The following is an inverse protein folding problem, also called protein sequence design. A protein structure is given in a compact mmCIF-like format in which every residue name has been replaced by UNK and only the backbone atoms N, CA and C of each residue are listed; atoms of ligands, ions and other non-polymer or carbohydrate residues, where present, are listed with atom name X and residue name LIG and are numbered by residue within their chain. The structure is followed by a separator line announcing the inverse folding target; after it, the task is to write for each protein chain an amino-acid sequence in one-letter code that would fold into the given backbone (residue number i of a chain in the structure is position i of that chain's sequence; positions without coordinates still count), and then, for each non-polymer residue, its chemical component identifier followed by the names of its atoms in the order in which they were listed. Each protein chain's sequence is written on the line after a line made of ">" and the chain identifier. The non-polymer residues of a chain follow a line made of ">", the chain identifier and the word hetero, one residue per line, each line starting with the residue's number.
data_IF_672639977834
#
_entry.id   IF_672639977834
#
_cell.length_a   1.000
_cell.length_b   1.000
_cell.length_c   1.000
_cell.angle_alpha   90.00
_cell.angle_beta   90.00
_cell.angle_gamma   90.00
#
_symmetry.space_group_name_H-M   'P 1'
#
loop_
_entity.id
_entity.type
_entity.pdbx_description
1 polymer ?
#
# COMPACT_ATOMS: atom_id res chain seq x y z
N UNK A 1 -15.99 6.01 13.86
CA UNK A 1 -14.94 6.70 12.57
C UNK A 1 -13.88 6.48 12.32
N UNK A 2 -12.87 5.60 11.22
CA UNK A 2 -11.97 4.88 10.98
C UNK A 2 -11.34 5.01 9.95
N UNK A 3 -10.15 5.06 9.53
CA UNK A 3 -9.48 5.67 8.23
C UNK A 3 -8.82 3.63 8.30
N UNK A 4 -9.34 3.19 6.52
CA UNK A 4 -9.18 1.92 6.61
C UNK A 4 -8.91 1.99 4.97
N UNK A 5 -8.44 0.35 4.65
CA UNK A 5 -9.22 0.57 3.12
C UNK A 5 -10.17 -0.06 2.92
N UNK A 6 -10.64 0.18 1.71
CA UNK A 6 -12.31 -0.65 1.36
C UNK A 6 -12.09 -1.77 1.51
N UNK A 7 -13.44 -2.21 2.76
CA UNK A 7 -14.00 -2.84 2.53
C UNK A 7 -14.95 -3.72 1.98
N UNK A 8 -15.76 -4.58 1.16
CA UNK A 8 -16.67 -5.14 0.48
C UNK A 8 -17.75 -5.84 1.20
N UNK A 9 -19.19 -5.48 0.95
CA UNK A 9 -20.23 -6.20 1.17
C UNK A 9 -20.63 -5.62 2.78
N UNK A 10 -20.04 -4.45 2.83
CA UNK A 10 -20.68 -3.70 4.33
C UNK A 10 -21.40 -2.68 4.17
N UNK A 11 -22.83 -2.85 4.04
CA UNK A 11 -23.96 -2.12 3.34
C UNK A 11 -23.87 -1.09 4.23
N UNK A 12 -23.91 -0.77 5.70
CA UNK A 12 -24.12 0.03 6.85
C UNK A 12 -22.95 0.80 7.28
N UNK A 13 -22.02 1.22 6.27
CA UNK A 13 -20.68 2.04 6.31
C UNK A 13 -20.72 2.96 5.09
N UNK A 14 -20.32 3.38 5.57
CA UNK A 14 -20.00 4.84 4.42
C UNK A 14 -18.62 5.16 4.40
N UNK A 15 -18.13 4.94 3.21
CA UNK A 15 -16.59 4.69 2.79
C UNK A 15 -16.12 6.38 1.79
N UNK A 16 -15.59 6.85 2.48
CA UNK A 16 -15.37 8.66 1.33
C UNK A 16 -13.69 8.24 1.23
N UNK A 17 -13.36 8.14 0.03
CA UNK A 17 -12.00 8.15 -0.46
C UNK A 17 -11.44 9.69 0.13
N UNK A 18 -9.84 9.82 0.96
CA UNK A 18 -9.24 10.46 1.49
C UNK A 18 -8.06 10.99 0.78
N UNK A 19 -7.40 9.96 0.51
CA UNK A 19 -5.93 9.70 0.13
C UNK A 19 -5.81 8.26 -1.15
N UNK A 20 -4.96 9.24 -2.29
CA UNK A 20 -4.69 7.94 -3.57
C UNK A 20 -3.31 7.44 -2.80
N UNK A 21 -2.81 6.39 -2.86
CA UNK A 21 -1.75 5.47 -2.10
C UNK A 21 -0.86 5.00 -3.50
N UNK A 22 0.10 5.31 -3.53
CA UNK A 22 0.78 4.94 -4.87
C UNK A 22 1.33 3.31 -3.82
N UNK A 23 1.35 2.13 -5.02
CA UNK A 23 2.40 0.84 -4.44
C UNK A 23 3.35 1.03 -5.04
N UNK A 24 4.37 0.68 -4.58
CA UNK A 24 6.06 0.73 -5.49
C UNK A 24 6.62 -0.84 -4.98
N UNK A 25 7.61 -0.76 -5.66
CA UNK A 25 8.59 -2.25 -5.34
C UNK A 25 9.82 -1.01 -4.34
N UNK A 26 10.00 -2.06 -3.71
CA UNK A 26 11.27 -1.55 -2.73
C UNK A 26 12.17 -2.80 -3.15
N UNK A 27 13.62 -2.47 -3.51
CA UNK A 27 14.86 -3.43 -3.95
C UNK A 27 15.92 -2.36 -2.70
N UNK A 28 16.48 -3.44 -2.05
CA UNK A 28 18.53 -3.00 -2.03
C UNK A 28 18.92 -2.33 -3.29
N UNK A 29 19.73 -1.32 -2.76
CA UNK A 29 20.16 -0.49 -3.76
C UNK A 29 21.64 -1.36 -4.77
N UNK A 30 21.83 -2.76 -4.24
CA UNK A 30 23.03 -3.31 -4.70
C UNK A 30 22.02 -4.93 -5.21
N UNK A 31 20.67 -4.72 -5.46
CA UNK A 31 19.48 -5.41 -6.47
C UNK A 31 20.12 -5.22 -7.84
N UNK A 32 19.94 -6.45 -8.54
CA UNK A 32 19.99 -6.29 -10.33
C UNK A 32 19.13 -5.40 -10.49
N UNK A 33 17.74 -5.66 -10.41
CA UNK A 33 16.39 -4.65 -10.04
C UNK A 33 16.67 -3.16 -10.14
N UNK A 34 17.77 -2.79 -9.37
CA UNK A 34 18.13 -1.31 -8.80
C UNK A 34 18.83 -0.11 -9.55
N UNK A 35 19.03 -0.91 -11.03
CA UNK A 35 19.13 -0.18 -12.60
C UNK A 35 17.79 -0.09 -13.13
N UNK A 36 16.57 -0.14 -13.22
CA UNK A 36 15.39 0.02 -13.65
C UNK A 36 15.45 1.30 -12.95
N UNK A 37 14.33 2.58 -14.33
CA UNK A 37 13.57 3.06 -13.28
C UNK A 37 12.41 2.85 -12.76
N UNK A 38 11.45 1.58 -13.46
CA UNK A 38 10.55 1.01 -12.77
C UNK A 38 10.07 -0.11 -13.15
N UNK A 39 9.06 -0.99 -12.67
CA UNK A 39 9.16 -2.47 -12.97
C UNK A 39 7.76 -2.69 -13.36
N UNK A 40 7.75 -4.28 -14.11
CA UNK A 40 6.57 -4.64 -14.45
C UNK A 40 6.66 -5.89 -13.17
N UNK A 41 5.71 -6.21 -12.73
CA UNK A 41 5.90 -7.15 -11.42
C UNK A 41 5.77 -8.85 -12.20
N UNK A 42 5.33 -8.81 -13.78
CA UNK A 42 5.93 -10.38 -14.08
C UNK A 42 7.14 -10.80 -13.98
N UNK A 43 8.02 -9.26 -13.85
CA UNK A 43 9.40 -9.41 -14.00
C UNK A 43 9.95 -10.33 -12.23
N UNK A 44 9.01 -9.75 -11.73
CA UNK A 44 9.79 -10.43 -9.95
C UNK A 44 9.81 -11.65 -9.59
N UNK A 45 8.97 -12.63 -10.52
CA UNK A 45 8.59 -14.16 -9.57
C UNK A 45 9.65 -14.77 -9.38
N UNK A 46 10.88 -14.35 -9.54
CA UNK A 46 11.80 -15.66 -9.79
C UNK A 46 13.38 -14.87 -8.42
N UNK A 47 12.67 -13.60 -7.68
CA UNK A 47 12.79 -12.94 -6.37
C UNK A 47 12.70 -13.79 -5.50
N UNK A 48 13.38 -13.76 -3.98
CA UNK A 48 13.13 -13.80 -2.58
C UNK A 48 12.43 -12.56 -2.53
N UNK A 49 11.37 -13.52 -2.20
CA UNK A 49 9.75 -11.68 -1.95
C UNK A 49 9.23 -11.66 -0.44
N UNK A 50 10.02 -10.36 0.01
CA UNK A 50 8.99 -10.14 1.37
C UNK A 50 7.46 -10.08 1.37
N UNK A 51 6.37 -11.04 2.05
CA UNK A 51 5.10 -10.98 1.91
C UNK A 51 4.46 -9.93 3.61
N UNK A 52 3.46 -9.45 3.09
CA UNK A 52 2.43 -8.88 4.30
C UNK A 52 2.03 -10.24 4.54
N UNK A 53 1.88 -10.07 6.46
CA UNK A 53 0.95 -11.28 7.20
C UNK A 53 0.00 -10.94 6.33
N UNK A 54 -1.11 -12.04 6.62
CA UNK A 54 -2.65 -12.17 6.48
C UNK A 54 -3.38 -11.43 7.02
N UNK A 55 -3.10 -10.81 8.40
CA UNK A 55 -3.43 -9.71 9.00
C UNK A 55 -3.91 -8.24 8.66
N UNK A 56 -2.29 -8.08 7.46
CA UNK A 56 -2.12 -6.65 6.93
C UNK A 56 -3.17 -6.67 5.65
N UNK A 57 -3.86 -5.71 6.06
CA UNK A 57 -4.99 -5.01 5.50
C UNK A 57 -4.51 -4.46 3.86
N UNK A 58 -3.07 -4.51 3.75
CA UNK A 58 -2.90 -4.54 1.91
C UNK A 58 -2.40 -5.98 1.86
N UNK A 59 -2.42 -7.18 2.79
CA UNK A 59 -2.11 -8.35 1.96
C UNK A 59 -3.08 -8.96 0.34
N UNK A 60 -4.40 -8.63 0.54
CA UNK A 60 -4.97 -8.98 -0.06
C UNK A 60 -4.65 -8.45 -1.91
N UNK A 61 -4.59 -6.73 -1.45
CA UNK A 61 -4.66 -6.11 -2.81
C UNK A 61 -3.41 -6.53 -3.15
N UNK A 62 -1.83 -6.93 -2.71
CA UNK A 62 -0.97 -7.19 -3.42
C UNK A 62 -0.84 -8.69 -3.76
N UNK A 63 -1.77 -9.41 -3.25
CA UNK A 63 -2.22 -10.46 -4.02
C UNK A 63 -2.81 -10.84 -5.29
N UNK A 64 -3.86 -9.97 -5.43
CA UNK A 64 -4.14 -9.90 -6.77
C UNK A 64 -3.56 -9.27 -7.31
N UNK A 65 -2.59 -7.69 -7.02
CA UNK A 65 -1.43 -7.81 -8.58
C UNK A 65 -1.07 -8.23 -9.27
N UNK A 66 -0.23 -9.42 -7.81
CA UNK A 66 0.31 -10.92 -9.12
C UNK A 66 -0.48 -11.58 -9.41
N UNK A 67 -2.02 -12.20 -8.90
CA UNK A 67 -2.67 -12.68 -9.88
C UNK A 67 -2.84 -12.06 -11.30
N UNK A 68 -3.18 -11.03 -11.16
CA UNK A 68 -3.34 -9.90 -12.32
C UNK A 68 -2.37 -10.37 -13.56
N UNK A 69 -1.02 -10.72 -13.26
CA UNK A 69 0.41 -10.68 -14.05
C UNK A 69 0.57 -12.27 -13.58
N UNK A 70 0.00 -13.52 -13.47
CA UNK A 70 -0.05 -14.48 -13.31
C UNK A 70 1.56 -15.09 -12.78
N UNK A 71 1.75 -14.03 -11.52
CA UNK A 71 2.64 -14.95 -11.09
C UNK A 71 2.71 -15.70 -10.07
N UNK A 72 3.25 -16.10 -9.00
CA UNK A 72 3.52 -16.48 -7.78
C UNK A 72 4.42 -16.06 -7.23
N UNK A 73 4.43 -15.22 -6.40
CA UNK A 73 5.56 -14.66 -5.81
C UNK A 73 6.03 -15.45 -4.74
N UNK A 74 7.35 -15.98 -5.02
CA UNK A 74 8.16 -16.57 -4.33
C UNK A 74 8.77 -15.77 -2.48
N UNK A 75 7.54 -15.77 -1.71
CA UNK A 75 7.85 -15.27 0.08
C UNK A 75 8.29 -16.30 0.46
N UNK A 76 9.49 -15.77 1.24
CA UNK A 76 10.59 -16.37 1.80
C UNK A 76 10.18 -15.93 3.62
N UNK A 77 9.60 -14.91 3.83
CA UNK A 77 9.27 -14.34 5.02
C UNK A 77 7.84 -13.78 5.10
N UNK A 78 7.04 -12.96 5.76
CA UNK A 78 6.22 -12.19 6.32
C UNK A 78 6.28 -11.18 7.40
N UNK A 79 5.76 -10.46 7.32
CA UNK A 79 5.87 -9.45 8.55
C UNK A 79 4.88 -8.43 8.46
N UNK A 80 4.64 -7.99 9.89
CA UNK A 80 3.11 -6.88 9.55
C UNK A 80 3.12 -5.50 9.11
N UNK A 81 4.92 -5.06 9.81
CA UNK A 81 4.77 -3.35 9.62
C UNK A 81 5.93 -2.95 8.45
N UNK A 82 5.50 -2.01 7.33
CA UNK A 82 6.34 -1.23 6.38
C UNK A 82 7.72 -1.15 6.49
N UNK A 83 8.06 -0.87 7.96
CA UNK A 83 9.55 -0.56 7.98
C UNK A 83 10.68 -1.66 8.34
N UNK A 84 9.38 -2.72 8.81
CA UNK A 84 10.53 -3.93 9.34
C UNK A 84 10.67 -4.90 7.45
N UNK A 85 9.45 -4.62 6.64
CA UNK A 85 9.77 -4.81 5.11
C UNK A 85 11.12 -4.28 4.95
N UNK A 86 10.91 -2.55 5.21
CA UNK A 86 11.89 -1.97 4.35
C UNK A 86 13.28 -2.36 4.92
N UNK A 87 13.50 -2.42 6.16
CA UNK A 87 14.97 -2.83 7.08
C UNK A 87 15.40 -4.11 6.22
N UNK A 88 14.89 -5.33 5.86
CA UNK A 88 14.82 -6.95 5.43
C UNK A 88 15.14 -6.25 3.84
N UNK A 89 14.76 -5.26 3.09
CA UNK A 89 15.24 -5.41 2.05
C UNK A 89 16.61 -4.34 2.23
N UNK A 90 16.34 -3.78 3.03
CA UNK A 90 18.31 -2.85 2.96
C UNK A 90 19.00 -3.65 3.19
N UNK A 91 18.57 -4.73 3.81
CA UNK A 91 19.85 -5.74 3.74
C UNK A 91 20.07 -7.21 2.57
N UNK A 92 19.24 -6.78 1.70
CA UNK A 92 19.06 -7.45 0.65
C UNK A 92 18.73 -8.89 0.77
N UNK A 93 17.60 -9.14 1.82
CA UNK A 93 16.87 -10.06 1.87
C UNK A 93 16.25 -10.25 1.29
N UNK A 94 15.52 -9.60 0.39
CA UNK A 94 15.10 -10.08 -0.23
C UNK A 94 13.81 -8.92 -1.04
N UNK A 95 13.14 -8.56 -2.08
CA UNK A 95 12.12 -7.74 -2.77
C UNK A 95 10.85 -7.55 -2.18
N UNK A 96 10.40 -5.90 -1.65
CA UNK A 96 8.87 -6.19 -1.73
C UNK A 96 7.73 -5.49 -2.52
N UNK A 97 6.70 -5.61 -2.47
CA UNK A 97 5.67 -4.62 -2.83
C UNK A 97 5.21 -3.91 -1.30
N UNK A 98 5.45 -2.47 -1.41
CA UNK A 98 4.83 -1.83 -0.24
C UNK A 98 4.48 0.17 -0.49
N UNK A 99 3.24 0.50 0.54
CA UNK A 99 3.14 1.93 0.04
C UNK A 99 4.13 2.58 0.14
N UNK A 100 3.74 3.88 -1.13
CA UNK A 100 5.22 4.76 -1.08
C UNK A 100 4.77 6.25 -0.17
N UNK A 101 5.31 5.40 1.42
CA UNK A 101 5.19 6.19 2.47
C UNK A 101 6.81 6.92 2.46
N UNK A 102 6.77 8.35 3.15
CA UNK A 102 7.49 9.00 3.35
C UNK A 102 8.55 8.41 4.07
N UNK A 103 8.70 7.26 4.86
CA UNK A 103 9.59 6.96 5.37
C UNK A 103 10.71 5.83 4.84
N UNK A 104 9.76 5.28 3.75
CA UNK A 104 11.63 5.04 2.92
C UNK A 104 12.63 5.61 2.39
N UNK A 105 12.26 6.96 2.40
CA UNK A 105 13.95 7.82 2.75
C UNK A 105 14.95 7.93 3.42
N UNK A 106 14.52 6.81 4.68
CA UNK A 106 15.41 6.85 5.53
C UNK A 106 16.34 5.24 5.45
N UNK A 107 15.70 4.49 4.45
CA UNK A 107 16.32 2.89 4.29
C UNK A 107 17.20 3.28 2.52
N UNK A 108 18.17 2.67 2.89
CA UNK A 108 19.01 2.48 1.54
C UNK A 108 18.69 1.17 0.40
N UNK A 109 17.35 1.88 0.09
CA UNK A 109 16.42 0.99 -0.72
C UNK A 109 16.42 1.82 -1.75
N UNK A 110 16.06 1.48 -3.28
CA UNK A 110 15.20 1.92 -4.58
C UNK A 110 14.19 1.76 -4.59
N UNK A 111 13.80 2.85 -4.61
CA UNK A 111 11.91 2.43 -4.67
C UNK A 111 12.00 2.72 -6.14
N UNK A 112 10.95 1.45 -6.99
CA UNK A 112 10.65 1.68 -8.25
C UNK A 112 8.93 1.93 -8.31
N UNK A 113 8.35 2.65 -9.17
CA UNK A 113 6.74 2.63 -9.83
C UNK A 113 6.90 0.83 -10.32
N UNK A 114 5.27 0.91 -10.44
CA UNK A 114 4.92 -0.21 -10.59
C UNK A 114 3.97 0.48 -12.13
N UNK A 115 4.40 -0.30 -13.04
CA UNK A 115 4.03 -0.01 -14.24
C UNK A 115 2.94 -1.01 -14.74
N UNK A 116 2.92 -1.97 -14.63
CA UNK A 116 2.23 -3.08 -14.79
C UNK A 116 2.02 -4.07 -13.35
N UNK A 117 0.91 -4.49 -13.02
CA UNK A 117 -0.53 -4.22 -13.76
C UNK A 117 -0.91 -2.97 -13.05
N UNK A 118 -1.79 -2.06 -13.77
CA UNK A 118 -1.68 -0.68 -13.68
C UNK A 118 -2.95 -1.18 -12.35
N UNK A 119 -2.62 -0.04 -11.20
CA UNK A 119 -3.50 -0.56 -10.15
C UNK A 119 -3.96 1.00 -9.29
N UNK A 120 -4.54 1.10 -8.61
CA UNK A 120 -5.34 2.78 -7.84
C UNK A 120 -5.06 1.72 -6.57
N UNK A 121 -4.72 2.94 -5.40
CA UNK A 121 -5.35 2.40 -3.64
C UNK A 121 -5.89 3.64 -3.03
N UNK A 122 -7.10 3.58 -2.97
CA UNK A 122 -7.20 4.65 -1.46
C UNK A 122 -7.54 3.98 -0.17
N UNK A 123 -7.31 4.90 0.57
CA UNK A 123 -7.42 4.74 1.77
C UNK A 123 -8.60 5.88 2.00
N UNK A 124 -9.76 5.09 2.68
CA UNK A 124 -11.06 5.40 2.76
C UNK A 124 -10.82 6.27 4.37
N UNK A 125 -12.19 7.02 4.79
CA UNK A 125 -12.69 7.83 5.89
C UNK A 125 -13.80 6.83 6.25
N UNK A 126 -13.98 5.75 7.02
CA UNK A 126 -15.32 5.06 7.28
C UNK A 126 -16.04 5.74 8.56
N UNK A 127 -17.36 5.99 8.35
CA UNK A 127 -18.27 5.82 8.82
C UNK A 127 -19.94 5.14 8.92
N UNK A 128 -20.52 4.72 10.04
CA UNK A 128 -21.26 4.06 10.20
C UNK A 128 -23.31 5.23 9.62
N UNK A 129 -23.55 4.71 8.83
CA UNK A 129 -24.26 5.09 7.73
C UNK A 129 -25.22 5.57 9.34
N UNK A 130 -26.69 6.16 9.26
CA UNK A 130 -27.64 6.78 10.02
C UNK A 130 -26.83 6.32 11.44
N UNK A 131 -25.95 6.85 12.03
CA UNK A 131 -25.54 6.81 13.11
C UNK A 131 -25.34 8.97 13.40
N UNK A 132 -25.38 8.85 14.23
CA UNK A 132 -25.33 10.30 15.34
C UNK A 132 -23.50 10.35 15.15
N UNK A 133 -23.33 11.30 15.00
CA UNK A 133 -21.65 11.64 15.22
C UNK A 133 -21.94 12.94 16.11
N UNK A 134 -21.10 13.09 17.02
CA UNK A 134 -21.41 14.26 18.02
C UNK A 134 -20.24 15.88 17.25
N UNK A 135 -21.02 16.70 17.43
CA UNK A 135 -20.37 18.14 16.50
C UNK A 135 -19.06 17.73 16.19
N UNK A 136 -18.13 17.26 17.85
CA UNK A 136 -16.40 17.27 17.07
C UNK A 136 -16.19 16.17 16.00
N UNK A 137 -16.63 15.04 16.18
CA UNK A 137 -16.58 13.98 15.46
C UNK A 137 -16.42 14.71 14.14
N UNK A 138 -17.88 15.09 14.17
CA UNK A 138 -18.18 15.75 12.66
C UNK A 138 -17.39 16.53 11.79
N UNK A 139 -17.10 17.33 12.20
CA UNK A 139 -15.39 18.78 12.20
C UNK A 139 -14.58 17.92 12.07
N UNK A 140 -14.17 17.01 12.75
CA UNK A 140 -13.34 16.38 12.35
C UNK A 140 -13.43 15.47 10.70
N UNK A 141 -14.46 14.53 10.78
CA UNK A 141 -14.71 14.21 9.58
C UNK A 141 -14.81 15.69 8.34
N UNK A 142 -15.50 16.60 7.98
CA UNK A 142 -15.87 17.63 7.16
C UNK A 142 -14.14 17.69 7.23
N UNK A 143 -13.28 17.88 8.07
CA UNK A 143 -11.69 18.81 7.75
C UNK A 143 -11.27 17.49 7.15
N UNK A 144 -11.05 16.38 7.94
CA UNK A 144 -10.29 15.06 7.16
C UNK A 144 -10.87 14.82 5.92
N UNK A 145 -11.94 15.27 5.54
CA UNK A 145 -12.74 14.91 3.78
C UNK A 145 -11.69 16.21 2.89
N UNK A 146 -12.08 17.54 3.56
CA UNK A 146 -11.76 18.40 2.97
C UNK A 146 -9.78 18.27 2.52
N UNK A 147 -9.43 18.00 3.88
CA UNK A 147 -7.32 18.26 3.86
C UNK A 147 -7.04 16.78 3.11
N UNK A 148 -8.14 15.67 2.73
CA UNK A 148 -7.64 14.78 1.59
C UNK A 148 -8.18 15.30 0.08
N UNK A 149 -8.99 15.49 0.17
CA UNK A 149 -9.03 16.30 -1.16
C UNK A 149 -8.23 17.39 -1.43
N UNK A 150 -7.54 18.33 -0.54
CA UNK A 150 -6.60 19.34 -1.20
C UNK A 150 -5.04 18.87 -1.51
N UNK A 151 -5.00 17.98 -0.48
CA UNK A 151 -3.56 17.47 -0.46
C UNK A 151 -2.71 15.91 -1.23
N UNK A 152 -4.46 15.37 -0.80
CA UNK A 152 -4.00 14.02 -1.21
C UNK A 152 -4.40 13.03 -2.90
N UNK A 153 -5.84 13.35 -2.72
CA UNK A 153 -6.46 12.99 -4.03
C UNK A 153 -6.57 13.77 -5.64
N UNK A 154 -6.15 15.11 -5.38
CA UNK A 154 -5.84 15.42 -6.76
C UNK A 154 -4.59 16.06 -7.33
N UNK A 155 -3.45 15.02 -6.82
CA UNK A 155 -2.22 14.76 -7.07
C UNK A 155 -2.27 13.82 -8.44
#
# INVERSE_FOLDING_TARGET
>A
MVFCSLVDDEPDIEFIPIANEELVIIVSNEHPLAKNEFIDLSEVGNYPFIGFSEKSGIRSLISDLFKEVDINPNIICEVEEDNAVAGLVEINYGIAVVPKISSLKYYNVKVLPIINPKHERFIYLATLKNRYLTPSVNLFKNYSIEYGKNNFLNK
#
